data_IF_000046535374
#
_entry.id   IF_000046535374
#
_cell.length_a   1.000
_cell.length_b   1.000
_cell.length_c   1.000
_cell.angle_alpha   90.00
_cell.angle_beta   90.00
_cell.angle_gamma   90.00
#
_symmetry.space_group_name_H-M   'P 1'
#
loop_
_entity.id
_entity.type
_entity.pdbx_description
1 polymer ?
#
# COMPACT_ATOMS: atom_id res chain seq x y z
N UNK A 1 22.19 22.91 -13.72
CA UNK A 1 21.37 22.13 -13.51
C UNK A 1 21.20 21.33 -12.21
N UNK A 2 20.22 21.62 -11.59
CA UNK A 2 20.23 21.43 -10.28
C UNK A 2 19.65 20.04 -10.22
N UNK A 3 20.59 18.20 -9.94
CA UNK A 3 19.90 17.30 -9.51
C UNK A 3 19.40 17.80 -8.03
N UNK A 4 17.87 17.38 -8.08
CA UNK A 4 17.18 17.08 -6.75
C UNK A 4 17.24 15.54 -6.49
N UNK A 5 18.28 16.29 -4.91
CA UNK A 5 18.50 14.54 -4.63
C UNK A 5 17.15 13.87 -4.30
N UNK A 6 17.25 12.37 -4.47
CA UNK A 6 16.54 11.56 -3.92
C UNK A 6 16.05 11.39 -2.39
N UNK A 7 15.39 12.24 -2.17
CA UNK A 7 14.98 12.09 -0.52
C UNK A 7 13.47 11.90 -1.03
N UNK A 8 12.94 10.82 -1.27
CA UNK A 8 11.38 10.55 -0.96
C UNK A 8 11.48 10.14 0.59
N UNK A 9 10.77 11.41 1.11
CA UNK A 9 10.52 11.59 2.56
C UNK A 9 9.22 10.53 3.19
N UNK A 10 10.04 9.40 3.39
CA UNK A 10 9.46 8.30 4.13
C UNK A 10 9.35 8.95 5.60
N UNK A 11 7.90 9.11 6.02
CA UNK A 11 7.24 9.14 7.17
C UNK A 11 7.74 8.25 7.74
N UNK A 12 8.53 8.23 8.92
CA UNK A 12 8.61 7.81 10.39
C UNK A 12 8.47 6.25 10.35
N UNK A 13 9.70 5.58 9.96
CA UNK A 13 9.20 3.95 10.35
C UNK A 13 10.60 3.72 10.16
N UNK A 14 11.44 3.24 11.58
CA UNK A 14 12.71 2.63 11.85
C UNK A 14 12.98 1.20 10.44
N UNK A 15 12.08 0.99 9.49
CA UNK A 15 12.42 -0.06 8.32
C UNK A 15 13.15 0.66 7.54
N UNK A 16 14.41 0.42 7.24
CA UNK A 16 14.56 0.58 5.60
C UNK A 16 14.27 -0.57 4.77
N UNK A 17 13.50 -0.01 3.54
CA UNK A 17 12.83 -0.43 2.95
C UNK A 17 13.87 -0.58 1.76
N UNK A 18 13.80 -1.56 0.57
CA UNK A 18 14.95 -1.01 -0.02
C UNK A 18 14.11 -0.76 -1.42
N UNK A 19 15.61 -0.09 -2.26
CA UNK A 19 14.65 0.98 -2.85
C UNK A 19 13.87 0.72 -4.43
N UNK A 20 13.12 1.29 -4.61
CA UNK A 20 12.50 0.94 -5.66
C UNK A 20 11.78 -0.59 -5.91
N UNK A 21 10.91 -0.73 -4.20
CA UNK A 21 10.08 -1.98 -3.78
C UNK A 21 8.61 -1.66 -3.78
N UNK A 22 7.70 -0.42 -4.76
CA UNK A 22 6.50 -0.66 -4.88
C UNK A 22 5.73 -1.98 -4.87
N UNK A 23 5.99 -3.08 -5.22
CA UNK A 23 5.90 -4.02 -4.80
C UNK A 23 5.83 -4.87 -3.08
N UNK A 24 5.81 -3.56 -2.11
CA UNK A 24 6.05 -4.00 -0.50
C UNK A 24 5.03 -3.02 -0.17
N UNK A 25 4.54 -1.45 -0.71
CA UNK A 25 3.73 -0.60 -0.26
C UNK A 25 2.21 -1.67 0.17
N UNK A 26 2.23 -2.08 1.44
CA UNK A 26 0.74 -2.24 1.94
C UNK A 26 -0.14 -1.13 2.10
N UNK A 27 0.24 -0.02 1.48
CA UNK A 27 -0.78 1.24 1.57
C UNK A 27 -1.34 1.57 0.54
N UNK A 28 -0.26 1.10 -0.64
CA UNK A 28 -1.53 0.88 -2.31
C UNK A 28 -2.22 -0.26 -2.84
N UNK A 29 -1.91 -1.05 -2.12
CA UNK A 29 -2.98 -2.30 -2.34
C UNK A 29 -4.22 -2.16 -1.10
N UNK A 30 -4.36 -1.21 -0.07
CA UNK A 30 -5.52 -0.99 0.90
C UNK A 30 -6.54 -0.07 0.59
N UNK A 31 -5.14 1.05 -0.18
CA UNK A 31 -6.01 2.28 -0.48
C UNK A 31 -6.70 1.65 -2.06
N UNK A 32 -6.01 1.04 -2.77
CA UNK A 32 -6.86 0.87 -4.28
C UNK A 32 -8.10 -0.10 -3.74
N UNK A 33 -8.04 -0.84 -2.71
CA UNK A 33 -9.38 -1.49 -2.26
C UNK A 33 -10.30 -0.64 -1.47
N UNK A 34 -9.71 0.21 -0.69
CA UNK A 34 -10.40 1.17 -0.44
C UNK A 34 -11.48 2.47 -1.06
N UNK A 35 -10.52 2.71 -2.21
CA UNK A 35 -10.87 3.88 -3.44
C UNK A 35 -11.66 3.32 -4.13
N UNK A 36 -12.04 1.85 -4.25
CA UNK A 36 -13.26 0.75 -5.30
C UNK A 36 -14.46 1.18 -4.65
N UNK A 37 -14.46 0.81 -3.03
CA UNK A 37 -15.80 1.30 -1.86
C UNK A 37 -16.12 2.44 -1.60
N UNK A 38 -14.97 3.87 -1.83
CA UNK A 38 -14.99 5.09 -1.33
C UNK A 38 -15.94 5.24 -2.38
N UNK A 39 -15.59 5.35 -3.46
CA UNK A 39 -16.12 6.33 -4.67
C UNK A 39 -16.94 5.39 -5.68
N UNK A 40 -17.03 3.95 -5.11
CA UNK A 40 -18.33 3.68 -5.71
C UNK A 40 -19.39 4.50 -6.19
N UNK A 41 -19.68 5.50 -5.15
CA UNK A 41 -20.41 6.78 -5.56
C UNK A 41 -19.64 7.84 -5.25
N UNK A 42 -20.19 9.04 -5.81
CA UNK A 42 -19.51 10.48 -5.42
C UNK A 42 -19.89 10.49 -4.14
N UNK A 43 -18.63 10.78 -2.42
CA UNK A 43 -19.68 11.48 -1.61
C UNK A 43 -19.77 12.59 -1.74
N UNK A 44 -20.73 13.24 -0.95
CA UNK A 44 -21.85 14.28 -1.28
C UNK A 44 -20.34 15.54 -0.24
N UNK A 45 -19.94 15.03 0.36
CA UNK A 45 -19.81 15.85 1.92
C UNK A 45 -18.20 14.70 2.16
N UNK A 46 -17.02 15.71 2.87
CA UNK A 46 -15.70 15.21 3.80
C UNK A 46 -16.19 14.43 4.98
N UNK A 47 -17.35 14.56 5.61
CA UNK A 47 -18.01 13.79 6.58
C UNK A 47 -18.33 12.22 5.83
N UNK A 48 -18.62 12.29 5.11
CA UNK A 48 -18.98 11.03 4.16
C UNK A 48 -17.78 10.00 3.77
N UNK A 49 -17.27 10.68 3.07
CA UNK A 49 -15.72 10.57 2.73
C UNK A 49 -15.01 9.82 3.76
N UNK A 50 -14.94 10.60 4.87
CA UNK A 50 -14.28 10.10 6.13
C UNK A 50 -15.00 8.67 6.92
N UNK A 51 -16.25 8.60 6.57
CA UNK A 51 -16.96 7.49 7.00
C UNK A 51 -16.82 6.73 6.12
N UNK A 52 -16.89 6.52 5.22
CA UNK A 52 -16.54 5.56 4.07
C UNK A 52 -15.07 4.83 4.17
N UNK A 53 -13.87 5.59 4.50
CA UNK A 53 -12.79 5.34 4.59
C UNK A 53 -13.13 4.21 6.28
N UNK A 54 -13.57 4.47 7.30
CA UNK A 54 -13.41 3.95 8.07
C UNK A 54 -13.90 3.04 8.24
N UNK A 55 -15.65 2.98 7.55
CA UNK A 55 -16.04 1.34 7.07
C UNK A 55 -15.31 0.79 6.42
N UNK A 56 -14.69 1.02 5.39
CA UNK A 56 -14.14 -0.17 4.78
C UNK A 56 -12.74 -0.13 5.17
N UNK A 57 -12.08 0.04 5.51
CA UNK A 57 -10.93 -0.64 6.33
C UNK A 57 -11.46 -1.73 7.78
N UNK A 58 -11.62 -2.55 7.25
CA UNK A 58 -12.34 -3.67 8.06
C UNK A 58 -10.49 -4.46 8.84
N UNK A 59 -11.08 -5.31 9.90
CA UNK A 59 -9.98 -6.24 10.16
C UNK A 59 -9.99 -6.86 9.59
N UNK A 60 -10.69 -7.14 8.80
CA UNK A 60 -10.77 -8.16 7.55
C UNK A 60 -9.42 -8.26 6.15
N UNK A 61 -9.62 -6.81 6.28
CA UNK A 61 -8.78 -6.10 4.90
C UNK A 61 -7.27 -6.31 5.49
N UNK A 62 -7.28 -5.30 6.93
CA UNK A 62 -6.24 -5.72 7.34
C UNK A 62 -5.18 -6.74 7.48
N UNK A 63 -6.61 -7.78 8.01
CA UNK A 63 -5.57 -9.22 8.09
C UNK A 63 -5.28 -9.64 6.38
N UNK A 64 -6.18 -9.91 5.68
CA UNK A 64 -5.50 -9.72 4.36
C UNK A 64 -4.19 -8.63 3.88
N UNK A 65 -3.91 -7.36 3.72
CA UNK A 65 -2.62 -6.93 3.82
C UNK A 65 -2.04 -7.53 4.34
N UNK A 66 -2.20 -7.64 5.78
CA UNK A 66 -0.99 -8.35 6.34
C UNK A 66 -0.23 -9.79 5.63
N UNK A 67 -0.89 -10.64 5.19
CA UNK A 67 -1.01 -11.95 4.62
C UNK A 67 -0.03 -11.76 3.68
N UNK A 68 -0.65 -10.93 2.49
CA UNK A 68 0.26 -9.88 1.55
C UNK A 68 1.42 -9.65 2.11
N UNK A 69 1.59 -8.76 2.50
CA UNK A 69 2.88 -8.53 2.45
C UNK A 69 3.93 -9.62 2.79
N UNK A 70 3.26 -10.39 3.89
CA UNK A 70 4.54 -11.15 4.07
C UNK A 70 4.32 -12.34 2.93
N UNK A 71 3.61 -12.93 2.43
CA UNK A 71 3.87 -13.85 1.18
C UNK A 71 4.78 -12.83 0.23
N UNK A 72 4.80 -11.31 -0.16
CA UNK A 72 5.77 -10.20 -1.11
C UNK A 72 7.23 -10.54 -0.44
N UNK A 73 6.96 -10.16 1.12
CA UNK A 73 8.69 -10.65 1.57
C UNK A 73 9.05 -12.09 1.39
N UNK A 74 8.54 -13.01 1.33
CA UNK A 74 8.59 -14.58 1.39
C UNK A 74 8.91 -14.30 -0.38
N UNK A 75 8.66 -13.88 -1.37
CA UNK A 75 8.52 -14.13 -2.54
C UNK A 75 9.82 -13.12 -3.24
N UNK A 76 10.35 -12.17 -2.20
CA UNK A 76 11.31 -11.24 -2.40
C UNK A 76 12.89 -12.32 -1.68
N UNK A 77 12.28 -12.85 -0.77
CA UNK A 77 13.46 -14.05 -0.48
C UNK A 77 13.84 -14.97 -1.21
N UNK A 78 12.75 -15.26 -2.11
CA UNK A 78 13.07 -16.88 -2.90
C UNK A 78 13.70 -16.23 -4.40
N UNK A 79 13.18 -14.84 -4.51
CA UNK A 79 14.15 -14.46 -6.01
C UNK A 79 15.49 -13.38 -5.93
N UNK A 80 15.84 -13.87 -4.21
CA UNK A 80 16.86 -13.49 -3.59
C UNK A 80 16.69 -11.40 -4.23
N UNK A 81 15.79 -11.11 -3.97
CA UNK A 81 15.89 -9.59 -4.02
C UNK A 81 15.69 -9.30 -5.40
N UNK A 82 15.21 -9.97 -6.77
CA UNK A 82 14.94 -9.79 -7.83
C UNK A 82 13.55 -9.02 -8.07
N UNK A 83 13.41 -8.65 -9.31
CA UNK A 83 11.80 -8.02 -9.78
C UNK A 83 10.98 -9.70 -9.74
N UNK A 84 9.58 -9.64 -9.38
CA UNK A 84 8.54 -10.56 -9.93
C UNK A 84 7.16 -10.36 -9.70
N UNK A 85 6.71 -10.71 -10.53
CA UNK A 85 5.79 -10.66 -10.94
C UNK A 85 4.41 -11.01 -10.11
N UNK A 86 3.44 -9.90 -9.61
CA UNK A 86 2.90 -10.29 -8.96
C UNK A 86 1.10 -11.00 -9.44
N UNK A 87 0.98 -11.76 -9.20
CA UNK A 87 -0.19 -12.48 -10.10
C UNK A 87 -1.68 -11.89 -10.14
N UNK A 88 -2.27 -11.97 -11.06
CA UNK A 88 -2.91 -10.92 -11.64
C UNK A 88 -4.73 -10.84 -11.17
#
# INVERSE_FOLDING_TARGET
METFQNQVMRYGGFEEWPPRSPDLTPLDFLWEHIKGQVYATAPPTLQDLRRRITVSATPAMLHNVRREIQSRVQMCIVVNGEHFQQYK
#
